data_IF_365380961979
#
_entry.id   IF_365380961979
#
_cell.length_a   1.000
_cell.length_b   1.000
_cell.length_c   1.000
_cell.angle_alpha   90.00
_cell.angle_beta   90.00
_cell.angle_gamma   90.00
#
_symmetry.space_group_name_H-M   'P 1'
#
loop_
_entity.id
_entity.type
_entity.pdbx_description
1 polymer ?
#
# COMPACT_ATOMS: atom_id res chain seq x y z
N UNK A 1 -22.64 -5.46 2.07
CA UNK A 1 -22.77 -6.42 0.89
C UNK A 1 -22.45 -5.64 -0.33
N UNK A 2 -22.64 -4.15 -0.57
CA UNK A 2 -22.84 -3.49 -2.02
C UNK A 2 -21.12 -3.43 -2.41
N UNK A 3 -20.57 -2.90 -1.19
CA UNK A 3 -18.72 -2.98 -1.79
C UNK A 3 -18.15 -4.43 -1.92
N UNK A 4 -18.84 -5.45 -1.93
CA UNK A 4 -18.53 -6.99 -2.32
C UNK A 4 -19.03 -6.65 -4.18
N UNK A 5 -20.48 -6.35 -4.38
CA UNK A 5 -20.87 -6.33 -5.55
C UNK A 5 -20.52 -5.39 -6.35
N UNK A 6 -19.85 -4.22 -6.20
CA UNK A 6 -19.42 -3.16 -7.15
C UNK A 6 -17.86 -3.75 -7.18
N UNK A 7 -16.80 -3.97 -6.07
CA UNK A 7 -15.72 -4.75 -6.69
C UNK A 7 -15.55 -5.33 -8.10
N UNK A 8 -16.75 -6.31 -7.59
CA UNK A 8 -16.73 -7.27 -8.56
C UNK A 8 -17.13 -6.80 -10.13
N UNK A 9 -17.53 -6.12 -10.11
CA UNK A 9 -18.27 -5.61 -10.92
C UNK A 9 -17.20 -4.25 -11.68
N UNK A 10 -16.62 -3.94 -11.18
CA UNK A 10 -15.38 -2.85 -11.16
C UNK A 10 -14.49 -3.75 -11.87
N UNK A 11 -13.86 -4.66 -11.03
CA UNK A 11 -12.39 -5.74 -11.40
C UNK A 11 -12.66 -6.20 -12.79
N UNK A 12 -14.00 -7.09 -12.68
CA UNK A 12 -14.74 -7.41 -14.19
C UNK A 12 -14.50 -6.41 -15.47
N UNK A 13 -14.26 -5.19 -15.66
CA UNK A 13 -14.57 -4.30 -16.51
C UNK A 13 -13.19 -3.42 -16.57
N UNK A 14 -12.51 -3.68 -15.53
CA UNK A 14 -11.20 -3.17 -15.58
C UNK A 14 -10.14 -3.84 -15.69
N UNK A 15 -10.11 -5.33 -15.58
CA UNK A 15 -9.50 -6.40 -16.04
C UNK A 15 -7.81 -6.21 -16.60
N UNK A 16 -8.32 -5.72 -17.76
CA UNK A 16 -7.19 -5.23 -18.67
C UNK A 16 -6.44 -4.45 -18.11
N UNK A 17 -6.59 -3.16 -17.22
CA UNK A 17 -5.98 -2.02 -17.14
C UNK A 17 -5.49 -2.58 -15.61
N UNK A 18 -6.20 -3.40 -14.92
CA UNK A 18 -5.42 -4.01 -13.92
C UNK A 18 -4.24 -5.10 -14.09
N UNK A 19 -4.31 -5.67 -15.13
CA UNK A 19 -3.73 -6.67 -15.37
C UNK A 19 -2.13 -5.87 -16.36
N UNK A 20 -2.51 -4.99 -16.75
CA UNK A 20 -1.35 -3.92 -17.51
C UNK A 20 -0.71 -3.16 -16.05
N UNK A 21 -1.40 -2.84 -15.33
CA UNK A 21 -0.78 -1.58 -13.62
C UNK A 21 0.10 -2.88 -13.36
N UNK A 22 -0.67 -4.39 -13.33
CA UNK A 22 0.26 -4.94 -12.11
C UNK A 22 1.57 -5.19 -12.94
N UNK A 23 1.51 -5.40 -14.27
CA UNK A 23 3.12 -5.49 -14.97
C UNK A 23 3.87 -4.25 -14.80
N UNK A 24 3.06 -3.04 -14.82
CA UNK A 24 3.99 -2.04 -14.55
C UNK A 24 4.15 -1.70 -13.51
N UNK A 25 3.36 -1.86 -12.12
CA UNK A 25 3.72 -2.23 -10.45
C UNK A 25 5.12 -3.25 -10.23
N UNK A 26 5.34 -4.23 -11.00
CA UNK A 26 6.57 -4.97 -10.76
C UNK A 26 7.67 -4.64 -12.01
N UNK A 27 7.28 -3.72 -12.27
CA UNK A 27 9.13 -3.30 -12.57
C UNK A 27 9.10 -1.47 -11.91
N UNK A 28 8.38 -1.11 -11.43
CA UNK A 28 8.63 -0.48 -10.57
C UNK A 28 9.79 -0.27 -9.64
N UNK A 29 10.67 0.66 -9.85
CA UNK A 29 11.86 0.59 -8.49
C UNK A 29 11.10 0.81 -7.40
N UNK A 30 11.59 0.50 -6.58
CA UNK A 30 11.31 1.01 -5.06
C UNK A 30 11.06 2.53 -4.93
N UNK A 31 12.40 3.07 -5.11
CA UNK A 31 12.99 4.54 -6.03
C UNK A 31 11.74 5.35 -6.13
N UNK A 32 11.54 5.02 -6.80
CA UNK A 32 10.61 5.98 -7.46
C UNK A 32 9.55 6.08 -6.87
N UNK A 33 8.97 4.56 -5.84
CA UNK A 33 7.76 4.95 -4.78
C UNK A 33 7.77 5.60 -3.51
N UNK A 34 9.20 5.42 -3.22
CA UNK A 34 9.91 6.52 -1.93
C UNK A 34 9.42 8.13 -2.75
N UNK A 35 9.85 7.88 -3.73
CA UNK A 35 10.14 9.62 -3.74
C UNK A 35 9.20 10.01 -4.37
N UNK A 36 7.44 9.48 -4.78
CA UNK A 36 6.53 9.67 -4.56
C UNK A 36 5.54 10.05 -3.42
N UNK A 37 6.32 8.63 -2.47
CA UNK A 37 5.24 9.54 -1.48
C UNK A 37 6.41 10.35 -0.66
N UNK A 38 7.61 10.68 -0.37
CA UNK A 38 7.95 11.60 0.00
C UNK A 38 7.18 13.32 -0.33
N UNK A 39 6.99 13.13 -2.01
CA UNK A 39 6.37 14.02 -2.40
C UNK A 39 5.10 14.42 -1.91
N UNK A 40 4.30 13.55 -1.77
CA UNK A 40 3.01 13.29 -1.31
C UNK A 40 2.87 13.79 0.16
N UNK A 41 4.09 13.24 1.30
CA UNK A 41 4.47 14.05 2.21
C UNK A 41 4.57 15.54 2.65
N UNK A 42 5.37 15.86 1.70
CA UNK A 42 6.03 17.47 1.65
C UNK A 42 4.08 18.07 1.17
N UNK A 43 3.45 17.90 0.21
CA UNK A 43 2.20 18.39 -0.12
C UNK A 43 1.41 18.76 1.37
N UNK A 44 1.40 17.58 2.12
CA UNK A 44 0.80 17.64 2.81
C UNK A 44 1.23 17.48 4.42
N UNK A 45 2.44 18.22 4.40
CA UNK A 45 3.55 18.85 5.68
C UNK A 45 3.81 17.78 6.47
N UNK A 46 3.55 16.67 6.26
CA UNK A 46 3.51 14.57 7.29
C UNK A 46 5.53 14.87 7.45
N UNK A 47 5.55 14.56 8.26
CA UNK A 47 7.07 14.01 8.75
C UNK A 47 7.04 12.91 8.04
N UNK A 48 8.23 12.55 7.73
CA UNK A 48 8.12 11.24 7.35
C UNK A 48 9.89 10.80 7.54
N UNK A 49 10.06 9.37 8.22
CA UNK A 49 11.59 8.81 8.32
C UNK A 49 11.84 7.19 7.91
N UNK A 50 12.76 7.34 6.73
CA UNK A 50 12.90 6.13 6.19
C UNK A 50 13.73 5.66 6.74
N UNK A 51 13.60 4.43 7.26
CA UNK A 51 13.95 3.24 8.23
C UNK A 51 14.64 2.42 7.80
N UNK A 52 14.24 1.50 6.61
CA UNK A 52 14.57 0.49 5.81
C UNK A 52 14.36 0.52 4.35
N UNK A 53 15.10 0.38 3.28
CA UNK A 53 15.13 0.52 1.87
C UNK A 53 16.06 -0.42 1.35
N UNK A 54 15.77 -1.71 0.58
CA UNK A 54 16.55 -2.33 -0.25
C UNK A 54 15.94 -2.02 -1.73
N UNK A 55 16.40 -2.75 -2.62
CA UNK A 55 15.72 -3.46 -3.81
C UNK A 55 14.38 -3.71 -4.41
N UNK A 56 13.39 -4.18 -3.04
CA UNK A 56 12.43 -5.07 -3.25
C UNK A 56 11.76 -4.24 -2.15
N UNK A 57 11.88 -3.75 -1.46
CA UNK A 57 11.18 -2.61 -0.08
C UNK A 57 11.71 -1.61 0.68
N UNK A 58 10.46 -0.99 0.89
CA UNK A 58 10.46 0.57 1.82
C UNK A 58 9.81 0.34 3.27
N UNK A 59 10.39 0.89 4.26
CA UNK A 59 9.96 0.72 5.48
C UNK A 59 9.85 2.38 5.84
N UNK A 60 8.71 2.76 6.37
CA UNK A 60 8.75 4.21 6.00
C UNK A 60 7.42 4.71 7.49
N UNK A 61 8.80 5.50 8.69
CA UNK A 61 7.44 6.05 9.64
C UNK A 61 6.92 7.50 9.28
N UNK A 62 5.77 7.10 9.19
CA UNK A 62 4.93 8.51 8.62
C UNK A 62 4.03 9.32 9.82
N UNK A 63 4.33 10.54 10.65
CA UNK A 63 4.11 11.19 11.33
C UNK A 63 3.33 12.69 11.24
N UNK A 64 1.94 12.18 11.25
CA UNK A 64 0.98 13.47 11.62
C UNK A 64 0.74 13.80 12.21
N UNK A 65 -0.18 14.88 12.68
CA UNK A 65 -0.53 15.43 14.31
C UNK A 65 -1.50 14.31 15.22
N UNK A 66 -2.07 13.29 14.95
CA UNK A 66 -2.73 12.59 15.81
C UNK A 66 -2.10 10.94 15.63
N UNK A 67 -1.76 10.61 14.49
CA UNK A 67 -1.03 9.20 14.38
C UNK A 67 0.67 8.84 13.53
N UNK A 68 0.30 8.15 13.84
CA UNK A 68 2.21 7.49 13.30
C UNK A 68 1.97 6.05 12.71
N UNK A 69 1.94 6.64 11.40
CA UNK A 69 1.94 4.88 10.16
C UNK A 69 2.90 4.85 9.91
N UNK A 70 3.19 3.29 10.04
CA UNK A 70 4.23 2.60 9.75
C UNK A 70 3.77 2.38 7.83
N UNK A 71 4.73 2.26 7.15
CA UNK A 71 4.38 2.35 5.75
C UNK A 71 5.35 1.57 5.23
N UNK A 72 5.07 0.27 4.37
CA UNK A 72 6.06 -0.27 3.90
C UNK A 72 5.16 -0.69 2.51
N UNK A 73 5.91 -0.72 1.29
CA UNK A 73 5.99 -0.91 0.06
C UNK A 73 6.90 -2.22 0.00
N UNK A 74 5.94 -3.47 -0.47
CA UNK A 74 6.73 -4.64 -0.62
C UNK A 74 6.57 -5.25 -2.08
N UNK A 75 7.91 -5.37 -3.07
CA UNK A 75 7.52 -5.76 -4.35
C UNK A 75 7.99 -7.20 -4.22
N UNK A 76 6.72 -8.18 -3.87
CA UNK A 76 7.20 -9.61 -3.85
C UNK A 76 5.79 -9.40 -4.59
N UNK A 77 5.85 -11.25 -5.04
CA UNK A 77 5.00 -11.87 -5.66
C UNK A 77 3.77 -12.21 -4.96
N UNK A 78 4.38 -12.79 -3.70
CA UNK A 78 3.27 -13.03 -2.24
C UNK A 78 3.75 -12.55 -1.11
N UNK A 79 2.95 -12.11 -0.09
CA UNK A 79 3.73 -11.92 1.24
C UNK A 79 2.73 -12.96 2.38
N UNK A 80 3.68 -13.92 2.55
CA UNK A 80 3.48 -14.64 3.67
C UNK A 80 2.99 -14.05 5.07
N UNK A 81 2.60 -15.00 5.89
CA UNK A 81 2.71 -15.00 7.68
C UNK A 81 3.62 -14.03 7.91
N UNK A 82 4.74 -14.62 7.58
CA UNK A 82 6.54 -14.55 8.72
C UNK A 82 6.71 -12.49 8.14
N UNK A 83 6.11 -12.81 7.22
CA UNK A 83 6.55 -11.10 6.49
C UNK A 83 5.43 -10.45 7.34
N UNK A 84 4.44 -10.44 7.73
CA UNK A 84 3.24 -9.44 8.35
C UNK A 84 3.51 -9.47 9.61
N UNK A 85 4.02 -10.76 10.56
CA UNK A 85 4.59 -10.50 11.59
C UNK A 85 6.10 -9.91 12.01
N UNK A 86 6.41 -9.94 10.95
CA UNK A 86 7.98 -9.05 10.91
C UNK A 86 7.17 -7.78 11.05
N UNK A 87 6.27 -7.35 10.23
CA UNK A 87 6.21 -6.01 9.96
C UNK A 87 5.63 -5.44 11.44
N UNK A 88 4.02 -6.21 11.92
CA UNK A 88 3.95 -6.17 13.15
C UNK A 88 4.78 -5.61 14.03
N UNK A 89 5.54 -6.70 14.41
CA UNK A 89 7.21 -6.24 15.33
C UNK A 89 7.85 -5.15 14.83
N UNK A 90 8.20 -4.70 13.70
CA UNK A 90 8.50 -3.28 13.09
C UNK A 90 7.43 -1.83 13.44
N UNK A 91 6.27 -2.33 13.73
CA UNK A 91 5.53 -1.68 13.98
C UNK A 91 5.57 -1.44 16.04
N UNK A 92 5.75 -2.33 16.21
CA UNK A 92 6.02 -2.21 17.76
C UNK A 92 7.16 -1.50 18.18
N UNK A 93 8.23 -2.02 17.56
CA UNK A 93 9.65 -1.24 17.37
C UNK A 93 10.05 -0.01 17.33
N UNK A 94 9.12 0.81 16.25
CA UNK A 94 9.23 1.76 15.80
C UNK A 94 7.96 3.01 16.26
N UNK A 95 7.40 2.28 17.39
CA UNK A 95 5.90 3.38 17.56
C UNK A 95 4.93 3.45 16.71
N UNK A 96 4.53 2.47 15.37
CA UNK A 96 3.53 2.76 15.08
C UNK A 96 2.14 2.62 15.18
N UNK A 97 1.12 3.19 15.86
CA UNK A 97 -0.18 3.30 16.07
C UNK A 97 -1.12 2.89 15.11
N UNK A 98 -0.73 2.86 13.66
CA UNK A 98 -1.17 2.15 12.57
C UNK A 98 -0.60 1.89 11.32
N UNK A 99 -0.63 0.82 10.47
CA UNK A 99 -0.04 0.23 10.24
C UNK A 99 -0.51 0.72 7.98
N UNK A 100 0.28 0.64 7.00
CA UNK A 100 -0.26 0.55 5.78
C UNK A 100 1.18 -0.56 5.50
N UNK A 101 0.42 -1.82 4.32
CA UNK A 101 1.62 -2.68 4.33
C UNK A 101 0.65 -3.20 2.51
N UNK A 102 1.67 -2.61 1.62
CA UNK A 102 0.97 -2.15 0.15
C UNK A 102 1.90 -3.42 -0.78
N UNK A 103 1.65 -4.51 -1.46
CA UNK A 103 2.27 -5.21 -2.44
C UNK A 103 2.33 -5.14 -3.44
N UNK A 104 3.02 -5.61 -4.24
CA UNK A 104 2.78 -5.49 -5.73
C UNK A 104 2.30 -7.25 -6.07
N UNK A 105 2.46 -8.01 -5.43
CA UNK A 105 1.80 -9.42 -5.53
C UNK A 105 0.15 -9.38 -4.82
N UNK A 106 0.05 -10.38 -3.96
CA UNK A 106 -1.34 -10.54 -3.05
C UNK A 106 -0.88 -11.48 -1.56
N UNK A 107 -1.71 -11.47 -0.55
CA UNK A 107 -1.48 -11.60 0.67
C UNK A 107 -1.96 -12.60 0.72
N UNK A 108 -1.40 -14.04 1.43
CA UNK A 108 -1.62 -15.22 1.70
C UNK A 108 -2.88 -15.06 2.24
N UNK A 109 -3.49 -16.39 1.88
CA UNK A 109 -5.03 -16.46 2.19
C UNK A 109 -4.93 -16.61 3.99
N UNK A 110 -6.43 -16.10 4.37
CA UNK A 110 -6.33 -15.86 5.95
C UNK A 110 -5.47 -14.66 6.68
N UNK A 111 -4.54 -13.66 6.13
CA UNK A 111 -3.78 -12.75 6.45
C UNK A 111 -5.06 -11.52 6.76
N UNK A 112 -5.97 -11.54 5.96
CA UNK A 112 -7.22 -10.55 5.96
C UNK A 112 -8.06 -11.26 7.30
N UNK A 113 -8.12 -12.05 7.80
CA UNK A 113 -8.55 -12.69 8.57
C UNK A 113 -8.36 -12.44 10.45
N UNK A 114 -6.66 -12.59 9.76
CA UNK A 114 -5.63 -11.96 11.43
C UNK A 114 -6.22 -11.26 11.87
N UNK A 115 -6.66 -10.00 11.05
CA UNK A 115 -7.32 -8.26 11.77
C UNK A 115 -8.23 -8.74 12.82
N UNK A 116 -8.64 -9.48 12.96
CA UNK A 116 -9.27 -9.94 14.01
C UNK A 116 -8.65 -10.23 15.39
N UNK A 117 -7.98 -10.70 15.49
CA UNK A 117 -7.45 -11.73 16.51
C UNK A 117 -7.11 -10.49 17.97
N UNK A 118 -6.76 -9.16 17.76
CA UNK A 118 -6.31 -8.42 18.56
C UNK A 118 -6.81 -7.13 18.27
N UNK A 119 -6.52 -6.10 18.94
CA UNK A 119 -7.09 -4.42 19.08
C UNK A 119 -5.79 -3.84 17.82
N UNK A 120 -5.03 -4.08 18.50
CA UNK A 120 -3.15 -3.59 17.21
C UNK A 120 -3.41 -4.25 15.84
N UNK A 121 -3.80 -5.41 15.74
CA UNK A 121 -4.06 -5.94 14.18
C UNK A 121 -5.31 -5.06 13.42
N UNK A 122 -5.65 -4.53 14.00
CA UNK A 122 -7.27 -3.94 13.29
C UNK A 122 -7.09 -2.94 12.74
N UNK A 123 -5.55 -2.15 13.31
CA UNK A 123 -4.78 -0.32 12.64
C UNK A 123 -4.24 -0.83 11.89
N UNK A 124 -4.45 -2.60 10.94
CA UNK A 124 -3.03 -2.51 9.93
C UNK A 124 -4.22 -2.34 8.32
N UNK A 125 -3.91 -1.55 7.18
CA UNK A 125 -4.26 -2.01 6.32
C UNK A 125 -2.94 -2.72 5.06
N UNK A 126 -4.01 -3.83 5.23
CA UNK A 126 -3.02 -4.89 4.04
C UNK A 126 -3.52 -4.34 2.67
N UNK A 127 -2.83 -3.97 1.35
CA UNK A 127 -3.41 -3.73 0.21
C UNK A 127 -2.40 -4.08 -1.31
N UNK A 128 -2.98 -5.09 -1.43
CA UNK A 128 -2.85 -5.65 -2.56
C UNK A 128 -2.57 -5.11 -4.05
N UNK A 129 -2.16 -5.86 -4.89
CA UNK A 129 -2.08 -4.72 -6.60
C UNK A 129 -3.56 -4.24 -7.13
N UNK A 130 -4.54 -5.24 -6.78
CA UNK A 130 -5.38 -5.14 -7.28
C UNK A 130 -6.32 -4.23 -6.93
N UNK A 131 -6.22 -3.82 -5.34
CA UNK A 131 -7.36 -2.46 -4.43
C UNK A 131 -6.09 -1.62 -4.60
N UNK A 132 -4.99 -1.36 -4.90
CA UNK A 132 -3.50 -0.37 -4.74
C UNK A 132 -4.89 0.10 -5.84
N UNK A 133 -4.30 -0.85 -7.25
CA UNK A 133 -4.69 0.01 -8.68
C UNK A 133 -6.08 0.96 -8.85
N UNK A 134 -6.52 -0.22 -8.15
CA UNK A 134 -8.28 0.51 -8.06
C UNK A 134 -8.30 1.81 -8.00
N UNK A 135 -7.58 2.09 -6.45
CA UNK A 135 -7.63 3.05 -5.68
C UNK A 135 -6.96 4.31 -6.62
N UNK A 136 -6.14 3.95 -7.30
CA UNK A 136 -4.47 4.69 -7.96
C UNK A 136 -6.13 5.06 -9.72
N UNK A 137 -6.51 3.85 -10.01
CA UNK A 137 -7.47 4.61 -11.26
C UNK A 137 -8.97 4.82 -11.02
N UNK A 138 -9.47 4.86 -10.13
CA UNK A 138 -10.63 5.42 -9.81
C UNK A 138 -11.63 4.80 -10.91
N UNK A 139 -12.81 5.33 -11.36
CA UNK A 139 -13.89 4.77 -12.01
C UNK A 139 -13.21 5.17 -13.49
N UNK A 140 -12.93 6.26 -13.82
CA UNK A 140 -12.51 6.50 -15.59
C UNK A 140 -11.45 6.62 -15.32
N UNK A 141 -9.95 6.18 -14.86
CA UNK A 141 -8.65 6.42 -14.86
C UNK A 141 -8.58 5.28 -15.37
N UNK A 142 -7.13 5.42 -16.45
CA UNK A 142 -6.31 4.03 -17.33
C UNK A 142 -5.06 4.51 -16.48
N UNK A 143 -4.27 3.05 -16.97
CA UNK A 143 -3.12 2.99 -16.12
C UNK A 143 -1.83 3.73 -16.92
N UNK A 144 -2.16 4.12 -18.26
CA UNK A 144 -0.93 5.03 -19.39
C UNK A 144 -1.11 6.18 -19.04
N UNK A 145 -2.01 6.92 -18.40
CA UNK A 145 -2.10 8.01 -17.66
C UNK A 145 -1.25 8.11 -16.36
N UNK A 146 -2.09 7.10 -15.40
CA UNK A 146 -0.53 7.12 -14.14
C UNK A 146 0.45 6.61 -14.22
N UNK A 147 0.70 5.93 -14.89
CA UNK A 147 2.22 5.95 -14.83
C UNK A 147 2.95 6.44 -15.97
N UNK A 148 2.73 6.99 -17.00
CA UNK A 148 3.32 8.18 -18.03
C UNK A 148 3.53 9.34 -17.04
N UNK A 149 3.12 9.86 -16.32
CA UNK A 149 3.07 10.98 -15.55
C UNK A 149 3.85 10.67 -14.17
N UNK A 150 3.95 9.80 -13.64
CA UNK A 150 4.22 9.35 -12.28
C UNK A 150 3.43 9.90 -11.20
N UNK A 151 1.87 9.77 -12.06
CA UNK A 151 0.46 9.76 -10.44
C UNK A 151 0.19 9.14 -10.08
N UNK A 152 0.87 8.35 -9.65
CA UNK A 152 0.54 8.02 -8.14
C UNK A 152 0.18 8.33 -7.22
N UNK A 153 -0.72 7.95 -6.33
CA UNK A 153 -1.10 8.80 -5.27
C UNK A 153 -1.61 8.06 -4.10
N UNK A 154 0.29 8.77 -3.16
CA UNK A 154 -0.25 7.70 -1.53
C UNK A 154 -1.33 8.89 -0.43
N UNK A 155 -1.97 9.83 -0.56
CA UNK A 155 -2.49 10.35 0.17
C UNK A 155 -3.38 10.00 1.18
N UNK A 156 -4.07 8.82 0.79
CA UNK A 156 -4.90 8.15 0.95
C UNK A 156 -3.97 7.13 2.53
N UNK A 157 -3.30 7.31 1.97
CA UNK A 157 -2.19 6.35 2.75
C UNK A 157 -1.65 7.11 4.47
N UNK A 158 -1.24 8.22 4.04
CA UNK A 158 -0.85 9.10 4.85
C UNK A 158 -1.31 9.75 5.56
N UNK A 159 -0.91 9.67 7.31
CA UNK A 159 -1.52 10.08 8.47
C UNK A 159 -2.17 11.51 8.67
N UNK A 160 -3.31 11.50 9.56
CA UNK A 160 -4.09 12.82 9.57
C UNK A 160 -3.71 14.17 10.34
#
# INVERSE_FOLDING_TARGET
MFNRLFNKIYFKRKKGEIRRGRSKLRRMKVDVILRILQKNCNNKQINYNVIEKNWDSILVLLKGKNDKILFKYHRTGMVFHEHYEEFLNQMKIYGGNKGVYITTGVFEVGLHKMENRTWFYKKVLLEDYSYFLKKQLGLKGKISEIFKNKKLNFYRYLPR
#
